data_IF_932598275198
#
_entry.id   IF_932598275198
#
_cell.length_a   1.000
_cell.length_b   1.000
_cell.length_c   1.000
_cell.angle_alpha   90.00
_cell.angle_beta   90.00
_cell.angle_gamma   90.00
#
_symmetry.space_group_name_H-M   'P 1'
#
loop_
_entity.id
_entity.type
_entity.pdbx_description
1 polymer ?
#
# COMPACT_ATOMS: atom_id res chain seq x y z
N UNK A 1 28.85 3.92 7.55
CA UNK A 1 27.78 3.71 8.59
C UNK A 1 27.35 3.08 9.43
N UNK A 2 26.72 2.66 10.58
CA UNK A 2 26.61 1.67 11.48
C UNK A 2 25.21 1.33 10.85
N UNK A 3 24.94 -0.33 11.12
CA UNK A 3 23.60 -0.92 10.69
C UNK A 3 23.09 -0.77 12.16
N UNK A 4 21.37 -0.14 12.04
CA UNK A 4 20.74 -0.03 12.96
C UNK A 4 19.99 -1.60 13.45
N UNK A 5 20.52 -2.58 13.93
CA UNK A 5 20.22 -3.58 14.68
C UNK A 5 18.89 -3.79 15.11
N UNK A 6 18.21 -2.55 15.62
CA UNK A 6 17.18 -2.29 17.09
C UNK A 6 15.94 -3.00 16.10
N UNK A 7 16.42 -2.18 14.47
CA UNK A 7 14.58 -2.11 13.72
C UNK A 7 14.73 -3.51 12.88
N UNK A 8 16.03 -4.19 12.92
CA UNK A 8 15.59 -5.67 12.19
C UNK A 8 15.01 -6.46 12.66
N UNK A 9 14.36 -6.40 13.74
CA UNK A 9 13.31 -7.65 14.17
C UNK A 9 11.66 -7.04 13.37
N UNK A 10 11.46 -5.93 13.42
CA UNK A 10 10.21 -5.32 13.05
C UNK A 10 10.16 -5.23 11.51
N UNK A 11 11.58 -5.10 10.51
CA UNK A 11 11.77 -5.22 9.05
C UNK A 11 11.01 -6.94 9.46
N UNK A 12 11.90 -7.90 9.85
CA UNK A 12 11.27 -9.42 9.58
C UNK A 12 10.47 -9.73 9.78
N UNK A 13 9.40 -8.94 10.90
CA UNK A 13 7.57 -9.53 10.83
C UNK A 13 6.99 -8.94 9.57
N UNK A 14 7.80 -7.14 9.15
CA UNK A 14 6.75 -7.07 8.17
C UNK A 14 6.78 -7.77 6.64
N UNK A 15 8.06 -7.92 6.24
CA UNK A 15 8.83 -9.27 5.31
C UNK A 15 8.28 -10.18 5.16
N UNK A 16 8.10 -10.95 6.79
CA UNK A 16 7.47 -12.53 6.89
C UNK A 16 5.94 -12.24 6.75
N UNK A 17 5.49 -11.26 7.37
CA UNK A 17 4.23 -10.95 6.92
C UNK A 17 3.31 -11.02 4.92
N UNK A 18 4.52 -10.47 4.68
CA UNK A 18 4.65 -10.32 3.05
C UNK A 18 4.74 -11.48 2.76
N UNK A 19 5.13 -12.48 2.78
CA UNK A 19 5.95 -13.47 2.25
C UNK A 19 4.81 -14.57 2.22
N UNK A 20 3.95 -14.44 3.42
CA UNK A 20 2.40 -15.49 4.31
C UNK A 20 1.56 -14.87 3.26
N UNK A 21 1.41 -13.86 3.39
CA UNK A 21 0.62 -12.97 2.41
C UNK A 21 0.68 -13.51 0.82
N UNK A 22 1.43 -13.43 0.74
CA UNK A 22 2.04 -14.35 -0.87
C UNK A 22 1.79 -15.69 -1.38
N UNK A 23 2.18 -16.26 -0.23
CA UNK A 23 1.77 -17.46 -0.42
C UNK A 23 -0.19 -17.78 -0.29
N UNK A 24 -0.59 -17.32 0.90
CA UNK A 24 -2.24 -17.25 0.83
C UNK A 24 -2.94 -16.46 -0.42
N UNK A 25 -2.09 -15.76 -1.17
CA UNK A 25 -2.58 -15.00 -2.55
C UNK A 25 -2.38 -16.26 -3.94
N UNK A 26 -1.14 -17.35 -3.65
CA UNK A 26 -1.12 -18.45 -4.51
C UNK A 26 -2.56 -18.95 -4.34
N UNK A 27 -2.53 -19.57 -3.07
CA UNK A 27 -3.54 -20.48 -2.88
C UNK A 27 -4.91 -20.08 -3.27
N UNK A 28 -5.78 -18.94 -2.88
CA UNK A 28 -6.34 -18.24 -3.47
C UNK A 28 -6.61 -18.11 -5.27
N UNK A 29 -5.76 -17.77 -5.56
CA UNK A 29 -5.43 -18.44 -7.07
C UNK A 29 -5.34 -19.74 -7.77
N UNK A 30 -5.60 -20.70 -6.42
CA UNK A 30 -5.77 -22.00 -7.07
C UNK A 30 -4.78 -22.84 -7.60
N UNK A 31 -3.36 -22.62 -6.98
CA UNK A 31 -2.05 -23.39 -7.20
C UNK A 31 -1.93 -24.29 -5.75
N UNK A 32 -1.85 -25.05 -5.69
CA UNK A 32 -1.28 -26.66 -4.93
C UNK A 32 0.09 -26.13 -4.28
N UNK A 33 -0.55 -25.37 -3.30
CA UNK A 33 0.27 -25.52 -2.26
C UNK A 33 0.24 -25.94 -0.62
N UNK A 34 1.12 -25.98 0.42
CA UNK A 34 1.04 -26.15 1.35
C UNK A 34 0.32 -25.61 2.18
N UNK A 35 -0.96 -25.65 2.99
CA UNK A 35 -1.44 -24.62 3.83
C UNK A 35 -1.40 -24.92 5.07
N UNK A 36 -2.14 -23.37 5.86
CA UNK A 36 -1.84 -23.79 7.01
C UNK A 36 -3.35 -23.14 7.56
N UNK A 37 -3.89 -23.50 8.95
CA UNK A 37 -4.88 -22.78 9.58
C UNK A 37 -5.53 -21.32 9.01
N UNK A 38 -6.21 -20.89 8.45
CA UNK A 38 -6.94 -19.57 8.24
C UNK A 38 -5.70 -18.78 7.31
N UNK A 39 -4.68 -19.63 6.20
CA UNK A 39 -3.69 -19.33 5.65
C UNK A 39 -4.67 -18.23 4.46
N UNK A 40 -5.05 -19.00 3.75
CA UNK A 40 -6.34 -18.41 2.62
C UNK A 40 -6.75 -17.26 2.75
N UNK A 41 -7.46 -17.10 3.60
CA UNK A 41 -8.20 -16.17 4.00
C UNK A 41 -7.91 -15.00 4.66
N UNK A 42 -6.49 -15.10 5.34
CA UNK A 42 -5.75 -14.28 6.07
C UNK A 42 -4.76 -13.08 5.18
N UNK A 43 -5.07 -13.42 3.56
CA UNK A 43 -4.18 -12.90 2.61
C UNK A 43 -4.66 -11.20 2.35
N UNK A 44 -5.30 -10.65 2.52
CA UNK A 44 -6.24 -9.29 2.39
C UNK A 44 -5.68 -8.77 3.60
N UNK A 45 -5.53 -9.19 5.18
CA UNK A 45 -4.98 -8.70 6.61
C UNK A 45 -3.85 -9.02 6.44
N UNK A 46 -3.15 -9.66 5.87
CA UNK A 46 -1.46 -9.97 5.91
C UNK A 46 -0.86 -9.00 5.79
N UNK A 47 -1.13 -8.51 3.82
CA UNK A 47 -0.79 -7.68 3.28
C UNK A 47 -1.00 -6.25 4.22
N UNK A 48 -2.46 -5.98 4.09
CA UNK A 48 -2.79 -4.38 4.83
C UNK A 48 -2.03 -4.00 6.43
N UNK A 49 -2.77 -4.74 7.13
CA UNK A 49 -2.26 -4.73 8.41
C UNK A 49 -1.34 -5.63 9.20
N UNK A 50 -0.60 -6.74 8.44
CA UNK A 50 0.56 -7.42 8.43
C UNK A 50 1.45 -6.52 8.15
N UNK A 51 1.64 -6.47 6.56
CA UNK A 51 2.85 -6.05 6.14
C UNK A 51 2.68 -4.57 6.26
N UNK A 52 1.87 -4.04 6.21
CA UNK A 52 1.58 -2.44 5.62
C UNK A 52 1.59 -1.71 6.96
N UNK A 53 1.11 -2.21 7.95
CA UNK A 53 0.86 -2.01 9.06
C UNK A 53 1.64 -2.41 10.30
N UNK A 54 2.99 -2.62 9.70
CA UNK A 54 4.02 -3.04 10.69
C UNK A 54 5.19 -1.62 9.56
N UNK A 55 5.19 -1.32 8.60
CA UNK A 55 6.15 -0.96 7.68
C UNK A 55 6.03 0.52 7.76
N UNK A 56 4.57 0.97 7.79
CA UNK A 56 4.33 2.46 7.60
C UNK A 56 4.45 2.94 9.17
N UNK A 57 4.03 2.19 9.80
CA UNK A 57 4.34 2.81 11.67
C UNK A 57 5.58 2.96 12.07
N UNK A 58 5.87 1.87 11.42
CA UNK A 58 7.61 2.15 11.79
C UNK A 58 8.28 2.71 11.08
N UNK A 59 8.48 3.66 10.03
CA UNK A 59 8.77 4.26 9.30
C UNK A 59 8.68 5.97 10.31
N UNK A 60 7.64 6.37 10.59
CA UNK A 60 6.88 7.17 11.44
C UNK A 60 7.45 7.39 12.53
N UNK A 61 7.64 6.05 13.49
CA UNK A 61 8.15 5.69 14.74
C UNK A 61 9.78 6.16 14.74
N UNK A 62 10.89 5.77 13.79
CA UNK A 62 11.63 6.27 13.27
C UNK A 62 11.95 7.34 13.37
N UNK A 63 11.69 7.89 12.35
CA UNK A 63 11.53 9.29 12.04
C UNK A 63 11.37 10.15 13.16
N UNK A 64 10.09 10.28 14.35
CA UNK A 64 10.24 10.91 15.38
C UNK A 64 10.98 10.47 17.01
N UNK A 65 11.00 9.14 16.86
CA UNK A 65 12.11 8.53 17.77
C UNK A 65 11.56 8.70 19.60
N UNK A 66 9.84 8.49 18.97
CA UNK A 66 9.29 8.42 20.42
C UNK A 66 8.76 6.78 20.66
N UNK A 67 9.65 6.06 21.94
CA UNK A 67 9.72 5.31 22.33
C UNK A 67 8.21 4.44 22.57
N UNK A 68 6.64 4.86 22.37
CA UNK A 68 5.38 4.54 22.64
C UNK A 68 5.35 4.24 21.48
N UNK A 69 5.94 4.83 20.17
CA UNK A 69 4.97 5.17 18.86
C UNK A 69 5.10 3.54 18.02
N UNK A 70 6.73 2.67 18.99
CA UNK A 70 6.77 1.19 18.22
C UNK A 70 5.91 -0.02 18.71
N UNK A 71 4.77 0.64 19.77
CA UNK A 71 4.09 -0.35 19.98
C UNK A 71 2.97 -0.67 18.71
N UNK A 72 3.02 0.60 17.58
CA UNK A 72 1.76 0.22 16.40
C UNK A 72 2.51 -0.69 15.97
N UNK A 73 3.70 -0.92 15.60
CA UNK A 73 4.11 -1.67 14.77
C UNK A 73 4.06 -2.99 15.34
N UNK A 74 4.79 -3.18 16.97
CA UNK A 74 4.91 -4.32 17.13
C UNK A 74 3.14 -4.39 17.47
N UNK A 75 2.60 -4.10 17.96
CA UNK A 75 1.29 -4.90 17.72
C UNK A 75 0.42 -5.19 16.80
N UNK A 76 0.82 -4.84 15.43
CA UNK A 76 0.39 -5.01 14.18
C UNK A 76 1.02 -6.65 13.13
N UNK A 77 2.67 -6.58 13.90
CA UNK A 77 3.59 -7.58 13.97
C UNK A 77 3.24 -8.93 14.93
N UNK A 78 2.91 -8.91 15.77
CA UNK A 78 2.58 -9.77 16.84
C UNK A 78 1.07 -10.45 16.17
N UNK A 79 0.12 -9.60 16.06
CA UNK A 79 -1.48 -9.68 15.20
C UNK A 79 -1.19 -10.59 14.07
N UNK A 80 -0.26 -10.21 12.79
CA UNK A 80 -0.58 -11.44 12.06
C UNK A 80 -0.18 -12.95 12.14
N UNK A 81 1.31 -12.87 13.10
CA UNK A 81 1.64 -14.04 14.27
C UNK A 81 0.43 -14.67 14.51
N UNK A 82 -0.46 -13.85 15.71
CA UNK A 82 -1.53 -14.45 16.12
C UNK A 82 -2.94 -14.86 15.09
N UNK A 83 -2.60 -14.25 13.81
CA UNK A 83 -4.10 -14.27 13.02
C UNK A 83 -3.91 -15.74 12.20
N UNK A 84 -2.62 -16.22 12.10
CA UNK A 84 -2.54 -17.88 11.74
C UNK A 84 -3.29 -18.86 12.63
N UNK A 85 -3.67 -18.80 14.18
CA UNK A 85 -3.69 -19.42 15.27
C UNK A 85 -4.89 -19.14 16.05
N UNK A 86 -4.91 -18.12 16.14
CA UNK A 86 -6.58 -17.49 16.58
C UNK A 86 -6.81 -16.44 16.13
N UNK A 87 -7.78 -16.71 15.25
CA UNK A 87 -7.85 -14.94 14.35
C UNK A 87 -8.56 -13.99 14.96
N UNK A 88 -8.90 -14.00 15.91
CA UNK A 88 -9.98 -12.92 16.84
C UNK A 88 -9.17 -12.52 17.72
N UNK A 89 -8.07 -12.76 18.28
CA UNK A 89 -6.74 -12.20 19.12
C UNK A 89 -5.90 -11.84 17.72
N UNK A 90 -5.70 -12.23 16.65
CA UNK A 90 -5.03 -11.67 15.90
C UNK A 90 -5.59 -9.89 14.94
N UNK A 91 -6.61 -10.27 14.80
CA UNK A 91 -7.58 -9.04 14.35
C UNK A 91 -7.58 -7.66 15.23
N UNK A 92 -7.86 -8.45 16.71
CA UNK A 92 -7.59 -7.11 17.87
C UNK A 92 -6.35 -6.62 17.85
N UNK A 93 -5.32 -7.39 17.85
CA UNK A 93 -4.27 -6.92 17.75
C UNK A 93 -3.85 -5.82 16.31
N UNK A 94 -3.93 -5.95 15.31
CA UNK A 94 -3.83 -5.87 14.26
C UNK A 94 -4.85 -4.08 14.43
N UNK A 95 -6.10 -3.86 14.84
CA UNK A 95 -6.98 -3.13 15.26
C UNK A 95 -5.86 -1.83 16.65
N UNK A 96 -5.28 -2.90 17.49
CA UNK A 96 -5.09 -1.42 18.48
C UNK A 96 -3.19 -1.14 17.65
N UNK A 97 -2.78 -1.79 16.85
CA UNK A 97 -2.22 -1.18 16.24
C UNK A 97 -2.19 -0.08 15.46
N UNK A 98 -3.35 -0.27 13.95
CA UNK A 98 -4.04 0.61 13.68
C UNK A 98 -4.40 2.05 14.88
N UNK A 99 -4.79 1.72 15.60
CA UNK A 99 -5.25 2.91 16.54
C UNK A 99 -4.00 3.59 17.13
N UNK A 100 -3.01 2.82 17.73
CA UNK A 100 -1.44 3.62 18.27
C UNK A 100 -1.03 4.17 16.91
N UNK A 101 -1.22 4.13 15.83
CA UNK A 101 -0.65 4.55 13.90
C UNK A 101 -1.32 5.71 13.99
N UNK A 102 -2.80 5.63 14.48
CA UNK A 102 -3.35 6.73 14.28
C UNK A 102 -3.16 8.01 15.08
N UNK A 103 -2.75 7.64 16.43
CA UNK A 103 -2.44 8.95 17.35
C UNK A 103 -0.85 9.03 16.97
N UNK A 104 -0.38 8.72 16.65
CA UNK A 104 1.21 8.62 15.84
C UNK A 104 0.77 9.77 14.87
N UNK A 105 -0.25 10.22 14.01
CA UNK A 105 -0.65 11.02 12.75
C UNK A 105 -0.90 12.26 13.47
N UNK A 106 -1.68 12.05 14.23
CA UNK A 106 -2.62 13.11 15.11
C UNK A 106 -1.57 14.03 16.32
N UNK A 107 -0.39 13.14 16.61
CA UNK A 107 0.76 13.99 17.05
C UNK A 107 1.08 15.30 15.83
N UNK A 108 1.20 14.37 14.40
CA UNK A 108 2.48 14.81 13.55
C UNK A 108 1.45 16.35 12.97
N UNK A 109 -0.09 16.02 13.04
CA UNK A 109 -0.71 17.03 12.51
C UNK A 109 -1.15 18.29 13.82
N UNK A 110 -0.55 17.72 15.01
CA UNK A 110 -0.67 18.91 15.98
C UNK A 110 0.85 19.59 15.98
N UNK A 111 1.48 19.07 15.21
CA UNK A 111 2.66 20.08 15.10
C UNK A 111 3.36 20.86 14.11
N UNK A 112 2.44 19.75 13.26
CA UNK A 112 2.49 20.57 11.89
C UNK A 112 1.33 21.04 11.17
N UNK A 113 -0.05 21.77 11.15
CA UNK A 113 -1.51 21.47 11.50
C UNK A 113 -1.48 22.36 9.79
N UNK A 114 -1.03 21.34 8.33
CA UNK A 114 -1.17 21.18 7.25
C UNK A 114 -2.42 20.30 6.86
N UNK A 115 -2.28 20.78 5.23
CA UNK A 115 -3.82 20.21 4.64
C UNK A 115 -2.81 18.30 4.74
N UNK A 116 -1.51 18.08 4.27
CA UNK A 116 -1.00 16.98 4.04
C UNK A 116 -0.77 15.76 5.65
N UNK A 117 -0.29 16.24 6.42
CA UNK A 117 -0.67 16.14 7.88
C UNK A 117 -2.08 15.44 8.14
N UNK A 118 -3.06 16.57 7.97
CA UNK A 118 -4.41 15.83 7.99
C UNK A 118 -4.90 15.04 7.03
N UNK A 119 -5.15 15.24 5.81
CA UNK A 119 -4.79 13.84 5.19
C UNK A 119 -4.36 12.47 5.37
N UNK A 120 -3.04 12.69 5.74
CA UNK A 120 -2.65 11.52 6.32
C UNK A 120 -3.22 10.96 7.88
N UNK A 121 -3.90 11.69 8.53
CA UNK A 121 -4.39 11.02 9.75
C UNK A 121 -5.57 10.70 9.31
N UNK A 122 -6.56 11.24 8.26
CA UNK A 122 -7.82 10.96 7.96
C UNK A 122 -7.43 9.34 7.01
N UNK A 123 -6.30 9.21 6.65
CA UNK A 123 -6.32 7.88 6.30
C UNK A 123 -5.59 6.84 7.02
N UNK A 124 -4.86 7.24 8.18
CA UNK A 124 -4.88 5.98 9.55
C UNK A 124 -6.31 5.80 10.21
N UNK A 125 -7.31 7.01 9.78
CA UNK A 125 -8.44 6.55 10.80
C UNK A 125 -9.54 5.82 10.12
N UNK A 126 -9.25 5.70 8.74
CA UNK A 126 -9.82 5.28 7.76
C UNK A 126 -9.19 3.87 7.96
N UNK A 127 -7.91 3.14 8.36
CA UNK A 127 -7.71 1.94 8.69
C UNK A 127 -8.08 2.12 10.15
N UNK A 128 -8.38 2.51 11.08
CA UNK A 128 -8.91 2.07 12.50
C UNK A 128 -10.30 1.69 12.27
N UNK A 129 -11.28 2.57 10.84
CA UNK A 129 -12.60 2.17 10.90
C UNK A 129 -12.80 0.76 9.85
N UNK A 130 -11.73 0.39 9.49
CA UNK A 130 -11.47 -0.27 8.55
C UNK A 130 -11.75 -2.16 9.11
N UNK A 131 -10.36 -1.78 10.66
CA UNK A 131 -10.17 -2.88 11.41
C UNK A 131 -11.20 -3.27 12.43
N UNK A 132 -12.15 -1.50 12.57
CA UNK A 132 -12.98 -1.93 13.87
C UNK A 132 -14.37 -2.70 12.75
N UNK A 133 -14.57 -2.82 11.48
CA UNK A 133 -15.76 -3.13 10.89
C UNK A 133 -15.45 -4.75 11.24
N UNK A 134 -14.09 -5.15 10.74
CA UNK A 134 -13.59 -6.43 10.87
C UNK A 134 -13.62 -7.11 11.91
N UNK A 135 -13.31 -6.71 13.12
CA UNK A 135 -13.84 -7.25 14.54
C UNK A 135 -15.50 -7.13 14.30
N UNK A 136 -15.74 -6.29 14.11
CA UNK A 136 -17.24 -6.74 14.12
C UNK A 136 -18.02 -7.45 13.18
N UNK A 137 -17.28 -8.17 12.79
CA UNK A 137 -17.86 -8.82 11.62
C UNK A 137 -18.59 -9.06 10.40
N UNK A 138 -17.70 -7.55 9.92
CA UNK A 138 -18.47 -7.52 8.11
C UNK A 138 -17.18 -7.88 7.63
N UNK A 139 -17.81 -8.74 6.70
CA UNK A 139 -16.88 -9.29 5.29
C UNK A 139 -15.91 -8.45 4.94
N UNK A 140 -14.92 -9.05 4.42
CA UNK A 140 -13.51 -8.06 3.92
C UNK A 140 -13.61 -7.42 2.53
N UNK A 141 -15.09 -7.78 1.47
CA UNK A 141 -15.10 -7.39 0.34
C UNK A 141 -16.46 -5.59 1.00
N UNK A 142 -16.72 -5.67 2.11
CA UNK A 142 -17.40 -4.70 2.44
C UNK A 142 -16.28 -3.69 3.11
N UNK A 143 -15.34 -3.54 4.03
CA UNK A 143 -14.32 -3.05 4.40
C UNK A 143 -13.18 -2.95 4.07
N UNK A 144 -12.69 -3.53 2.63
CA UNK A 144 -11.86 -3.73 1.93
C UNK A 144 -11.49 -1.61 1.56
N UNK A 145 -12.86 -1.27 1.11
CA UNK A 145 -13.05 0.18 0.79
C UNK A 145 -12.25 1.26 1.85
N UNK A 146 -12.51 0.85 3.04
CA UNK A 146 -11.54 1.77 4.02
C UNK A 146 -10.04 1.50 4.23
N UNK A 147 -9.73 -0.03 3.84
CA UNK A 147 -8.20 0.05 3.37
C UNK A 147 -7.73 0.43 2.00
N UNK A 148 -8.35 0.57 1.52
CA UNK A 148 -7.91 1.46 -0.20
C UNK A 148 -8.27 3.06 0.31
N UNK A 149 -9.13 3.64 0.92
CA UNK A 149 -8.86 4.32 1.55
C UNK A 149 -7.54 5.34 2.63
N UNK A 150 -7.68 4.45 3.17
CA UNK A 150 -6.03 4.46 4.08
C UNK A 150 -4.67 4.27 3.24
N UNK A 151 -4.84 3.84 2.64
CA UNK A 151 -3.34 3.66 1.99
C UNK A 151 -3.38 4.42 0.79
N UNK A 152 -4.09 5.08 -0.31
CA UNK A 152 -4.91 6.29 -0.76
C UNK A 152 -4.48 7.57 -0.59
N UNK A 153 -4.99 8.14 0.90
CA UNK A 153 -4.89 9.15 1.66
C UNK A 153 -3.76 9.59 2.06
N UNK A 154 -2.78 8.19 2.68
CA UNK A 154 -1.54 8.38 3.78
C UNK A 154 -0.74 8.47 2.56
N UNK A 155 -0.30 7.46 1.63
CA UNK A 155 0.79 7.80 0.32
C UNK A 155 0.07 9.41 -0.38
N UNK A 156 -1.40 9.87 -0.70
CA UNK A 156 -1.35 11.16 -1.00
C UNK A 156 -1.11 11.82 -0.30
N UNK A 157 -0.98 11.71 0.93
CA UNK A 157 -0.65 12.46 1.84
C UNK A 157 0.63 12.94 1.60
N UNK A 158 1.23 12.19 2.03
CA UNK A 158 3.12 12.00 1.63
C UNK A 158 3.38 12.68 0.26
N UNK A 159 3.10 12.43 -0.53
CA UNK A 159 2.87 13.06 -2.42
C UNK A 159 2.76 14.80 -2.00
N UNK A 160 1.90 14.69 -1.37
CA UNK A 160 1.55 16.18 -1.70
C UNK A 160 2.61 16.89 -0.66
N UNK A 161 3.25 16.40 0.60
CA UNK A 161 3.78 16.67 1.27
C UNK A 161 5.57 17.13 0.24
N UNK A 162 5.91 15.89 -0.04
CA UNK A 162 6.99 15.95 -1.06
C UNK A 162 7.05 16.71 -2.12
N UNK A 163 5.52 17.30 -2.84
CA UNK A 163 5.78 17.92 -3.90
C UNK A 163 5.29 19.28 -3.56
N UNK A 164 6.01 19.97 -2.44
CA UNK A 164 5.79 21.47 -1.60
C UNK A 164 7.32 21.88 -2.26
N UNK A 165 8.42 21.17 -2.61
CA UNK A 165 9.39 22.03 -3.34
C UNK A 165 8.77 22.45 -4.61
N UNK A 166 7.69 22.43 -5.18
CA UNK A 166 6.76 22.57 -6.69
C UNK A 166 6.11 23.83 -6.42
N UNK A 167 6.12 24.24 -4.85
CA UNK A 167 5.29 25.37 -4.75
C UNK A 167 4.10 25.35 -5.40
N UNK A 168 2.92 24.24 -5.43
CA UNK A 168 1.95 23.91 -5.92
C UNK A 168 0.68 25.05 -5.38
N UNK A 169 0.17 25.38 -6.14
CA UNK A 169 -1.07 26.82 -6.36
C UNK A 169 -2.12 26.39 -5.58
N UNK A 170 -2.77 27.44 -4.37
CA UNK A 170 -3.80 27.41 -3.67
C UNK A 170 -5.35 26.06 -4.21
N UNK A 171 -5.05 26.65 -5.04
CA UNK A 171 -6.21 25.94 -6.41
C UNK A 171 -6.03 24.59 -6.71
N UNK A 172 -4.96 24.21 -6.95
CA UNK A 172 -4.55 22.50 -6.75
C UNK A 172 -4.41 21.85 -5.77
N UNK A 173 -4.04 22.72 -4.44
CA UNK A 173 -4.18 22.00 -3.22
C UNK A 173 -5.64 21.61 -2.52
N UNK A 174 -6.53 22.83 -2.93
CA UNK A 174 -7.72 22.70 -2.35
C UNK A 174 -8.71 21.66 -3.75
N UNK A 175 -7.94 21.61 -4.91
CA UNK A 175 -8.98 20.63 -5.73
C UNK A 175 -8.45 19.01 -5.14
N UNK A 176 -7.07 18.76 -4.33
CA UNK A 176 -6.63 17.78 -3.96
C UNK A 176 -7.45 17.33 -3.14
N UNK A 177 -7.47 18.35 -1.92
CA UNK A 177 -8.71 18.32 -0.63
C UNK A 177 -9.64 17.83 -0.53
N UNK A 178 -10.91 18.53 -2.15
CA UNK A 178 -12.32 18.20 -2.73
C UNK A 178 -12.29 16.55 -2.93
N UNK A 179 -11.02 15.74 -4.01
CA UNK A 179 -11.10 14.75 -4.08
C UNK A 179 -10.82 13.89 -3.26
N UNK A 180 -9.49 13.94 -1.93
CA UNK A 180 -9.76 12.97 -1.00
C UNK A 180 -11.01 13.41 -0.34
N UNK A 181 -11.83 14.37 -0.16
CA UNK A 181 -13.43 14.13 0.48
C UNK A 181 -14.07 13.29 -0.09
N UNK A 182 -13.81 13.71 -1.52
CA UNK A 182 -15.08 12.55 -2.35
C UNK A 182 -14.63 11.20 -2.31
N UNK A 183 -13.07 10.49 -1.95
CA UNK A 183 -12.88 9.46 -1.98
C UNK A 183 -13.51 9.00 -0.64
N UNK A 184 -12.91 9.30 0.54
CA UNK A 184 -13.68 9.44 1.59
C UNK A 184 -15.59 9.25 1.89
N UNK A 185 -16.10 10.12 1.51
CA UNK A 185 -17.66 10.17 1.17
C UNK A 185 -18.06 8.72 0.65
N UNK A 186 -17.28 8.49 -0.91
CA UNK A 186 -17.45 7.35 -1.19
C UNK A 186 -17.00 5.99 -1.05
N UNK A 187 -16.26 5.84 0.13
CA UNK A 187 -16.09 5.03 0.95
C UNK A 187 -17.26 4.98 1.92
N UNK A 188 -17.30 6.13 2.98
CA UNK A 188 -18.42 5.84 3.91
C UNK A 188 -19.77 5.70 2.95
N UNK A 189 -20.13 5.70 2.06
CA UNK A 189 -21.64 5.59 1.36
C UNK A 189 -21.62 4.20 1.09
N UNK A 190 -20.54 3.07 0.69
CA UNK A 190 -20.50 1.92 0.45
C UNK A 190 -20.86 0.88 1.32
N UNK A 191 -20.28 1.19 2.42
CA UNK A 191 -21.23 1.13 3.66
C UNK A 191 -22.94 0.65 3.58
N UNK A 192 -23.62 1.35 2.86
CA UNK A 192 -24.89 2.24 2.85
C UNK A 192 -25.39 1.45 1.93
N UNK A 193 -24.70 1.72 0.87
CA UNK A 193 -25.08 1.53 -1.17
C UNK A 193 -23.76 1.13 -2.17
N UNK A 194 -24.05 -0.39 -1.75
CA UNK A 194 -22.68 -1.10 -2.58
C UNK A 194 -22.48 -1.01 -3.89
N UNK A 195 -23.34 0.08 -4.43
CA UNK A 195 -23.28 0.22 -5.96
C UNK A 195 -22.64 1.61 -5.68
N UNK A 196 -23.17 2.43 -5.39
CA UNK A 196 -23.11 4.11 -5.35
C UNK A 196 -21.49 4.30 -4.97
N UNK A 197 -21.24 3.90 -3.66
CA UNK A 197 -20.46 4.35 -2.41
C UNK A 197 -19.36 3.73 -3.63
N UNK A 198 -18.92 2.62 -4.23
CA UNK A 198 -17.72 2.33 -4.66
C UNK A 198 -17.51 3.12 -6.29
N UNK A 199 -18.63 3.58 -6.64
CA UNK A 199 -18.72 4.58 -7.54
C UNK A 199 -17.59 5.79 -7.27
N UNK A 200 -18.18 6.47 -6.49
CA UNK A 200 -18.26 7.44 -6.13
C UNK A 200 -16.74 7.58 -5.61
N UNK A 201 -16.24 6.72 -5.12
CA UNK A 201 -14.82 6.51 -4.21
C UNK A 201 -13.61 5.80 -5.97
N UNK A 202 -14.34 5.40 -6.96
CA UNK A 202 -13.65 5.04 -8.04
C UNK A 202 -13.61 6.30 -8.86
N UNK A 203 -14.58 7.28 -9.26
CA UNK A 203 -14.41 8.49 -9.62
C UNK A 203 -13.44 9.10 -9.03
N UNK A 204 -13.33 9.47 -7.69
CA UNK A 204 -12.38 10.11 -7.06
C UNK A 204 -10.89 9.45 -6.88
N UNK A 205 -10.76 8.15 -7.26
CA UNK A 205 -9.53 7.51 -7.02
C UNK A 205 -8.77 7.95 -9.03
N UNK A 206 -9.64 7.76 -9.96
CA UNK A 206 -9.45 8.42 -10.85
C UNK A 206 -8.97 10.09 -11.28
N UNK A 207 -10.26 10.99 -10.67
CA UNK A 207 -9.35 12.19 -10.68
C UNK A 207 -8.24 12.35 -9.71
N UNK A 208 -8.24 11.71 -8.70
CA UNK A 208 -6.48 11.60 -7.70
C UNK A 208 -5.55 11.29 -8.71
N UNK A 209 -5.73 10.57 -9.37
CA UNK A 209 -4.66 9.81 -10.31
C UNK A 209 -4.09 11.01 -10.78
N UNK A 210 -5.09 11.23 -11.72
CA UNK A 210 -5.27 12.94 -12.83
C UNK A 210 -4.33 13.88 -12.69
N UNK A 211 -4.73 14.12 -10.84
CA UNK A 211 -4.16 14.96 -10.35
C UNK A 211 -2.31 15.01 -9.98
N UNK A 212 -2.26 13.87 -9.39
CA UNK A 212 -1.05 13.36 -9.29
C UNK A 212 0.07 13.20 -10.52
N UNK A 213 -0.54 12.35 -11.46
CA UNK A 213 0.34 12.75 -12.83
C UNK A 213 0.66 13.90 -13.72
N UNK A 214 -0.06 14.96 -13.53
CA UNK A 214 -0.11 16.32 -13.59
C UNK A 214 0.95 17.08 -12.57
N UNK A 215 0.44 16.93 -11.37
CA UNK A 215 0.69 17.40 -10.19
C UNK A 215 2.17 17.19 -9.20
N UNK A 216 2.76 15.83 -9.38
CA UNK A 216 3.32 15.12 -8.86
C UNK A 216 5.24 15.40 -8.72
N UNK A 217 5.99 15.67 -7.98
CA UNK A 217 6.96 15.57 -8.75
C UNK A 217 7.57 14.18 -9.60
N UNK A 218 7.09 13.45 -9.36
CA UNK A 218 7.55 12.57 -10.17
C UNK A 218 7.25 12.62 -11.68
N UNK A 219 6.30 13.34 -12.07
CA UNK A 219 5.51 13.77 -13.33
C UNK A 219 7.37 14.74 -13.92
N UNK A 220 7.72 15.63 -12.89
CA UNK A 220 8.80 16.41 -13.74
C UNK A 220 10.53 15.45 -13.58
N UNK A 221 9.98 14.47 -13.01
CA UNK A 221 11.55 13.82 -12.54
C UNK A 221 12.12 12.44 -13.52
N UNK A 222 10.96 12.20 -14.49
CA UNK A 222 11.04 11.21 -15.22
C UNK A 222 12.35 11.23 -15.97
N UNK A 223 12.80 12.31 -16.30
CA UNK A 223 13.68 12.54 -17.27
C UNK A 223 15.16 12.63 -16.76
N UNK A 224 14.90 13.16 -14.84
CA UNK A 224 16.28 13.19 -14.52
C UNK A 224 17.29 12.61 -15.07
N UNK A 225 18.79 13.26 -14.67
CA UNK A 225 19.99 12.85 -15.25
C UNK A 225 20.53 11.92 -14.01
N UNK A 226 19.80 11.46 -12.43
CA UNK A 226 20.30 11.24 -11.88
C UNK A 226 19.61 9.53 -11.80
N UNK A 227 20.23 8.32 -11.98
CA UNK A 227 19.28 7.57 -12.42
C UNK A 227 18.18 6.84 -11.32
N UNK A 228 18.66 6.95 -10.12
CA UNK A 228 18.28 6.53 -8.72
C UNK A 228 17.01 7.39 -8.73
N UNK A 229 16.61 8.40 -8.80
CA UNK A 229 16.27 9.51 -8.71
C UNK A 229 14.54 9.37 -9.95
N UNK A 230 15.23 9.44 -11.50
CA UNK A 230 14.52 8.90 -12.25
C UNK A 230 14.08 7.38 -12.12
N UNK A 231 14.43 6.56 -11.92
CA UNK A 231 13.59 4.88 -11.08
C UNK A 231 12.58 5.14 -10.36
N UNK A 232 12.84 6.10 -9.42
CA UNK A 232 11.87 6.78 -8.11
C UNK A 232 10.69 7.25 -8.87
N UNK A 233 10.52 7.91 -9.93
CA UNK A 233 9.60 7.99 -11.00
C UNK A 233 9.30 7.89 -11.69
N UNK A 234 9.17 7.00 -12.33
CA UNK A 234 8.85 5.70 -13.04
C UNK A 234 8.33 4.82 -12.31
N UNK A 235 8.56 4.51 -10.70
CA UNK A 235 7.67 3.67 -10.23
C UNK A 235 6.43 4.30 -9.49
N UNK A 236 6.47 5.55 -9.67
CA UNK A 236 5.56 6.37 -8.74
C UNK A 236 4.11 7.16 -10.01
N UNK A 237 4.74 7.14 -11.27
CA UNK A 237 4.37 7.48 -12.61
C UNK A 237 3.28 6.49 -12.92
N UNK A 238 3.72 4.97 -12.87
CA UNK A 238 3.05 4.34 -13.49
C UNK A 238 2.46 3.49 -11.77
N UNK A 239 2.48 4.01 -10.94
CA UNK A 239 1.60 3.79 -9.78
C UNK A 239 0.69 4.54 -9.93
N UNK A 240 0.46 5.97 -10.14
CA UNK A 240 -0.87 6.69 -10.45
C UNK A 240 -1.52 5.84 -11.66
N UNK A 241 -0.60 5.97 -12.55
CA UNK A 241 -1.90 5.38 -14.09
C UNK A 241 -2.58 3.64 -12.87
N UNK A 242 -1.91 3.21 -13.04
CA UNK A 242 -2.63 2.27 -12.02
C UNK A 242 -3.85 2.25 -10.92
N UNK A 243 -3.85 3.26 -10.45
CA UNK A 243 -4.75 3.64 -9.16
C UNK A 243 -6.05 4.38 -9.97
N UNK A 244 -5.88 5.34 -11.38
CA UNK A 244 -6.71 5.75 -12.50
C UNK A 244 -7.37 4.15 -13.05
N UNK A 245 -6.68 3.35 -13.03
CA UNK A 245 -7.15 2.25 -13.96
C UNK A 245 -8.64 1.55 -12.98
N UNK A 246 -7.74 1.05 -11.45
CA UNK A 246 -8.76 0.64 -10.75
C UNK A 246 -9.75 1.76 -9.99
N UNK A 247 -9.31 2.74 -10.10
CA UNK A 247 -10.75 3.95 -10.18
C UNK A 247 -11.90 3.89 -11.34
N UNK A 248 -11.15 3.64 -12.56
CA UNK A 248 -12.18 3.57 -13.79
C UNK A 248 -12.51 2.31 -13.31
N UNK A 249 -12.09 0.75 -13.14
CA UNK A 249 -12.65 -0.15 -13.24
C UNK A 249 -14.21 0.01 -11.90
N UNK A 250 -13.67 0.47 -10.96
CA UNK A 250 -14.26 0.66 -9.56
C UNK A 250 -15.73 1.48 -9.92
N UNK A 251 -15.66 2.40 -10.21
CA UNK A 251 -16.38 3.37 -11.28
C UNK A 251 -17.46 3.04 -12.46
N UNK A 252 -17.28 2.28 -13.12
CA UNK A 252 -17.27 1.47 -14.28
C UNK A 252 -18.35 0.36 -13.57
N UNK A 253 -17.81 -0.65 -12.77
CA UNK A 253 -18.81 -1.95 -12.20
C UNK A 253 -19.38 -1.28 -10.94
N UNK A 254 -18.88 -0.28 -10.17
CA UNK A 254 -19.82 -0.25 -8.85
C UNK A 254 -19.20 -1.22 -7.76
N UNK A 255 -20.43 -2.52 -7.77
CA UNK A 255 -20.66 -3.32 -6.55
C UNK A 255 -19.83 -4.64 -7.27
N UNK A 256 -18.64 -5.06 -6.84
CA UNK A 256 -17.63 -6.41 -6.44
C UNK A 256 -17.84 -6.92 -5.51
N UNK A 257 -18.28 -8.28 -5.61
CA UNK A 257 -18.09 -8.64 -3.75
C UNK A 257 -16.77 -10.03 -3.95
N UNK A 258 -16.64 -10.77 -4.99
CA UNK A 258 -15.74 -11.64 -5.29
C UNK A 258 -15.74 -11.90 -6.89
N UNK A 259 -14.43 -12.64 -7.37
CA UNK A 259 -14.16 -13.20 -8.69
C UNK A 259 -13.36 -12.49 -9.45
N UNK A 260 -13.36 -12.89 -10.46
CA UNK A 260 -12.22 -11.74 -11.33
C UNK A 260 -12.66 -9.87 -11.27
N UNK A 261 -13.66 -9.70 -11.50
CA UNK A 261 -13.97 -8.06 -11.23
C UNK A 261 -13.43 -7.50 -10.27
N UNK A 262 -13.64 -8.40 -9.00
CA UNK A 262 -13.29 -7.80 -7.46
C UNK A 262 -11.91 -7.85 -7.78
N UNK A 263 -10.99 -9.02 -8.04
CA UNK A 263 -9.73 -9.31 -8.39
C UNK A 263 -8.99 -7.63 -8.93
N UNK A 264 -9.66 -7.81 -10.05
CA UNK A 264 -8.88 -6.75 -11.19
C UNK A 264 -9.21 -5.75 -10.23
N UNK A 265 -10.25 -4.93 -9.81
CA UNK A 265 -9.80 -3.55 -8.81
C UNK A 265 -9.05 -3.63 -7.52
N UNK A 266 -9.21 -5.04 -6.96
CA UNK A 266 -8.51 -4.65 -5.54
C UNK A 266 -6.69 -4.66 -6.58
N UNK A 267 -6.08 -5.67 -7.37
CA UNK A 267 -4.73 -5.79 -7.39
C UNK A 267 -4.75 -4.65 -8.11
N UNK A 268 -4.90 -3.87 -9.29
CA UNK A 268 -4.72 -2.63 -10.19
C UNK A 268 -4.44 -1.49 -8.57
N UNK A 269 -4.94 -1.39 -7.53
CA UNK A 269 -4.71 -0.47 -6.79
C UNK A 269 -3.43 -1.40 -5.85
N UNK A 270 -3.79 -2.36 -5.36
CA UNK A 270 -2.70 -2.51 -4.01
C UNK A 270 -1.72 -3.56 -4.84
N UNK A 271 -1.39 -4.13 -5.98
CA UNK A 271 0.11 -4.79 -6.54
C UNK A 271 0.27 -3.24 -7.85
N UNK A 272 -0.67 -3.02 -8.61
CA UNK A 272 -0.20 -1.60 -9.38
C UNK A 272 0.14 -0.26 -8.68
N UNK A 273 -0.91 0.36 -7.81
CA UNK A 273 -0.56 1.46 -7.14
C UNK A 273 0.37 1.27 -6.12
N UNK A 274 0.47 0.05 -5.04
CA UNK A 274 0.88 0.19 -3.76
C UNK A 274 2.28 0.26 -3.80
N UNK A 275 2.16 -0.95 -4.48
CA UNK A 275 3.48 -1.91 -4.52
C UNK A 275 4.67 -0.99 -5.32
N UNK A 276 4.05 0.08 -6.50
CA UNK A 276 4.63 0.73 -7.16
C UNK A 276 5.25 1.83 -6.18
N UNK A 277 4.58 2.49 -5.37
CA UNK A 277 4.87 3.43 -4.44
C UNK A 277 6.13 3.02 -3.24
N UNK A 278 5.94 0.92 -3.24
CA UNK A 278 6.83 0.62 -1.92
C UNK A 278 8.22 0.43 -2.76
N UNK A 279 8.06 0.27 -4.47
CA UNK A 279 9.39 0.14 -5.03
C UNK A 279 9.98 1.26 -5.00
N UNK A 280 9.41 2.51 -5.63
CA UNK A 280 10.03 3.69 -5.64
C UNK A 280 10.38 4.09 -4.03
N UNK A 281 9.91 3.76 -2.93
CA UNK A 281 10.28 4.73 -1.58
C UNK A 281 11.43 3.78 -0.92
N UNK A 282 11.51 2.60 -1.03
CA UNK A 282 12.21 1.50 -0.36
C UNK A 282 13.70 2.24 -0.57
N UNK A 283 14.35 2.82 -1.61
CA UNK A 283 15.37 3.49 -1.72
C UNK A 283 15.71 4.24 -0.63
N UNK A 284 14.43 5.01 -0.17
CA UNK A 284 14.40 5.78 0.64
C UNK A 284 14.55 5.65 1.89
N UNK A 285 13.66 4.30 2.05
CA UNK A 285 12.92 4.43 3.60
C UNK A 285 13.81 3.23 4.40
N UNK A 286 14.21 2.80 3.51
CA UNK A 286 15.18 1.56 4.19
C UNK A 286 16.65 2.07 4.71
N UNK A 287 17.52 3.26 3.72
CA UNK A 287 18.55 3.62 4.38
C UNK A 287 18.20 4.74 5.55
N UNK A 288 16.87 4.96 5.71
CA UNK A 288 16.19 6.05 7.09
C UNK A 288 16.33 5.08 8.19
N UNK A 289 15.65 3.80 8.34
CA UNK A 289 15.24 2.50 8.98
C UNK A 289 16.94 2.26 9.38
N UNK A 290 17.52 1.39 8.58
CA UNK A 290 18.97 0.53 8.68
C UNK A 290 19.96 1.27 8.89
N UNK A 291 19.93 2.53 8.44
CA UNK A 291 21.08 3.47 8.58
C UNK A 291 22.14 2.93 7.20
N UNK A 292 21.87 2.59 6.66
CA UNK A 292 22.63 1.97 5.44
C UNK A 292 22.14 2.23 4.08
N UNK A 293 23.23 3.14 3.37
CA UNK A 293 23.08 3.33 1.82
C UNK A 293 21.81 1.97 0.93
N UNK A 294 20.99 2.37 -0.30
CA UNK A 294 20.60 0.92 -0.77
C UNK A 294 21.18 1.54 -2.16
N UNK A 295 22.35 1.28 -3.10
CA UNK A 295 23.17 1.51 -4.15
C UNK A 295 21.88 0.85 -5.52
N UNK A 296 21.75 1.81 -5.96
CA UNK A 296 21.38 2.12 -7.88
C UNK A 296 21.33 1.19 -8.72
N UNK A 297 21.10 0.07 -9.04
CA UNK A 297 21.12 -0.96 -10.09
C UNK A 297 20.35 -0.87 -11.39
N UNK A 298 20.56 -0.98 -12.96
CA UNK A 298 19.93 -1.13 -14.01
C UNK A 298 19.45 -2.06 -13.86
N UNK A 299 19.30 -2.79 -13.00
CA UNK A 299 18.14 -4.25 -12.75
C UNK A 299 16.97 -3.78 -11.82
N UNK A 300 16.94 -3.04 -11.48
CA UNK A 300 16.35 -2.88 -10.48
C UNK A 300 14.85 -2.26 -11.51
N UNK A 301 15.06 -1.97 -13.20
CA UNK A 301 13.97 -1.64 -13.55
C UNK A 301 13.54 -3.18 -13.94
N UNK A 302 14.20 -4.36 -14.24
CA UNK A 302 13.80 -5.56 -14.26
C UNK A 302 12.16 -5.93 -13.48
N UNK A 303 12.31 -5.67 -12.07
CA UNK A 303 11.65 -6.58 -11.20
C UNK A 303 10.34 -5.02 -11.51
N UNK A 304 10.34 -4.06 -11.79
CA UNK A 304 9.36 -2.80 -12.72
C UNK A 304 8.48 -3.50 -13.57
N UNK A 305 9.42 -3.69 -14.55
CA UNK A 305 8.92 -3.80 -15.72
C UNK A 305 7.91 -5.57 -15.35
N UNK A 306 8.52 -6.55 -14.67
CA UNK A 306 8.38 -7.59 -14.69
C UNK A 306 6.54 -7.03 -13.87
N UNK A 307 6.67 -6.45 -12.54
CA UNK A 307 5.56 -6.29 -11.96
C UNK A 307 4.45 -5.80 -12.71
N UNK A 308 4.68 -4.68 -13.81
CA UNK A 308 3.46 -3.83 -14.44
C UNK A 308 3.35 -4.98 -15.95
N UNK A 309 4.03 -5.83 -16.29
CA UNK A 309 3.89 -6.71 -17.28
C UNK A 309 2.46 -7.52 -16.85
N UNK A 310 3.39 -8.24 -15.75
CA UNK A 310 2.49 -9.44 -14.74
C UNK A 310 1.00 -8.76 -14.38
N UNK A 311 1.10 -7.59 -13.97
CA UNK A 311 -0.44 -7.37 -13.03
C UNK A 311 -1.17 -7.17 -14.69
N UNK A 312 -1.07 -6.47 -15.86
CA UNK A 312 -1.52 -6.73 -16.74
C UNK A 312 -2.34 -7.78 -17.64
N UNK A 313 -1.03 -8.63 -17.56
CA UNK A 313 -1.85 -10.40 -17.81
C UNK A 313 -2.71 -10.58 -16.90
N UNK A 314 -2.61 -10.75 -15.55
CA UNK A 314 -3.64 -10.23 -14.44
C UNK A 314 -4.67 -9.95 -14.90
N UNK A 315 -5.10 -8.79 -15.12
CA UNK A 315 -6.00 -7.52 -14.85
C UNK A 315 -7.21 -8.24 -16.46
N UNK A 316 -6.09 -8.51 -17.44
CA UNK A 316 -6.87 -8.94 -18.58
C UNK A 316 -7.59 -10.24 -18.28
N UNK A 317 -6.48 -11.16 -18.25
CA UNK A 317 -7.15 -12.45 -17.34
C UNK A 317 -8.56 -12.37 -16.63
N UNK A 318 -8.44 -11.66 -15.95
CA UNK A 318 -9.66 -11.18 -14.78
C UNK A 318 -11.11 -10.66 -15.63
N UNK A 319 -11.34 -9.79 -16.72
CA UNK A 319 -11.63 -8.83 -17.72
C UNK A 319 -12.21 -9.96 -19.07
N UNK A 320 -11.37 -11.04 -19.23
CA UNK A 320 -11.49 -11.93 -20.49
C UNK A 320 -12.06 -13.07 -20.02
N UNK A 321 -11.87 -13.38 -18.10
CA UNK A 321 -12.42 -14.58 -17.95
C UNK A 321 -11.33 -15.58 -17.99
N UNK A 322 -10.42 -15.38 -18.09
CA UNK A 322 -9.27 -15.87 -18.50
C UNK A 322 -8.45 -16.65 -17.77
N UNK A 323 -9.08 -17.99 -17.07
CA UNK A 323 -8.41 -17.98 -15.42
C UNK A 323 -6.78 -18.29 -15.63
N UNK A 324 -6.46 -18.64 -16.87
CA UNK A 324 -4.68 -18.82 -16.20
C UNK A 324 -3.93 -17.82 -16.93
N UNK A 325 -4.68 -17.34 -18.06
CA UNK A 325 -3.80 -16.14 -17.83
C UNK A 325 -3.96 -15.22 -16.23
N UNK A 326 -4.40 -15.26 -15.74
CA UNK A 326 -5.04 -14.77 -14.22
C UNK A 326 -3.83 -15.08 -13.32
N UNK A 327 -4.15 -16.50 -13.30
CA UNK A 327 -3.21 -17.69 -12.07
C UNK A 327 -1.54 -17.16 -12.78
N UNK A 328 -1.14 -16.94 -13.81
CA UNK A 328 0.14 -16.53 -14.29
C UNK A 328 1.02 -15.51 -13.88
N UNK A 329 -0.72 -14.53 -14.38
CA UNK A 329 0.04 -13.08 -14.04
C UNK A 329 -0.17 -12.87 -12.82
N UNK A 330 -0.73 -13.31 -11.67
CA UNK A 330 -0.50 -13.43 -10.10
C UNK A 330 0.98 -13.96 -9.48
N UNK A 331 1.04 -15.16 -10.48
CA UNK A 331 2.26 -16.00 -9.66
C UNK A 331 3.63 -14.58 -10.08
N UNK A 332 3.63 -14.70 -11.34
CA UNK A 332 4.45 -13.41 -11.93
C UNK A 332 4.62 -11.89 -11.45
N UNK A 333 3.80 -11.78 -10.53
CA UNK A 333 3.50 -10.41 -9.62
C UNK A 333 4.41 -10.94 -8.30
N UNK A 334 3.93 -11.96 -8.25
CA UNK A 334 5.30 -12.71 -6.81
C UNK A 334 6.20 -13.27 -6.96
N UNK A 335 6.54 -13.16 -8.40
CA UNK A 335 8.24 -12.78 -8.17
C UNK A 335 8.74 -12.12 -8.80
N UNK A 336 7.94 -10.77 -9.24
CA UNK A 336 7.98 -9.39 -9.22
C UNK A 336 8.38 -8.67 -8.28
N UNK A 337 7.76 -9.13 -7.04
CA UNK A 337 8.06 -8.73 -5.49
C UNK A 337 9.27 -9.42 -5.08
N UNK A 338 9.57 -10.64 -5.16
CA UNK A 338 11.01 -11.15 -4.88
C UNK A 338 12.41 -10.57 -5.06
N UNK A 339 11.88 -10.73 -6.93
CA UNK A 339 13.09 -10.10 -7.56
C UNK A 339 13.37 -8.71 -6.53
N UNK A 340 11.95 -7.76 -6.51
CA UNK A 340 12.92 -6.57 -5.79
C UNK A 340 13.24 -6.71 -4.27
N UNK A 341 12.39 -7.44 -3.16
CA UNK A 341 13.19 -7.67 -2.10
C UNK A 341 15.02 -8.15 -1.99
N UNK A 342 15.39 -9.21 -3.32
CA UNK A 342 16.37 -10.30 -3.24
C UNK A 342 17.25 -8.68 -3.81
N UNK A 343 16.74 -7.72 -4.70
CA UNK A 343 17.57 -6.71 -5.52
C UNK A 343 18.05 -5.49 -3.89
N UNK A 344 17.05 -5.63 -3.05
CA UNK A 344 17.56 -4.39 -2.42
C UNK A 344 18.12 -5.20 -1.29
N UNK A 345 17.97 -6.41 -0.81
CA UNK A 345 19.46 -7.32 0.25
C UNK A 345 20.70 -7.03 -0.67
N UNK A 346 20.48 -7.36 -1.73
CA UNK A 346 21.68 -7.36 -2.37
C UNK A 346 22.76 -6.17 -2.46
N UNK A 347 21.64 -5.19 -2.87
CA UNK A 347 22.30 -3.68 -2.59
C UNK A 347 22.56 -3.48 -1.35
N UNK A 348 21.89 -3.36 -0.25
CA UNK A 348 22.59 -2.95 1.65
C UNK A 348 23.94 -3.62 1.19
N UNK A 349 23.95 -5.06 1.08
CA UNK A 349 25.25 -5.97 1.18
C UNK A 349 26.54 -5.52 0.76
N UNK A 350 26.41 -5.32 -1.05
CA UNK A 350 27.47 -4.67 -1.89
C UNK A 350 27.73 -3.02 -1.27
N UNK A 351 27.04 -2.67 -0.36
CA UNK A 351 27.03 -1.26 0.34
C UNK A 351 28.03 -0.83 1.15
N UNK A 352 27.98 -2.14 2.32
CA UNK A 352 28.95 -2.29 3.47
C UNK A 352 30.55 -2.69 2.82
N UNK A 353 30.48 -3.21 1.39
CA UNK A 353 32.18 -3.63 0.73
C UNK A 353 32.82 -2.45 0.34
#
# INVERSE_FOLDING_TARGET
MKLQTRFIPFLALAILALLFAMWAGLLRLGWILPTLPNLALAHGPLMISGFLGVLIPLERAVAIRQKWMFAAPLAAGLGWVSLLFAPRIGAILMTVGSIVAFFILIVMARREPVIHTFTMAVGMLSWVIGNLLWISGFPIYQLVHWWICYLILTIGGERLELSRVLRPAPQQIRIFGILALALLAGTMLSLFNANWGPRLSGFAMLALSLWFLKNDLAARNIHHPIPLTRYIAYCLFAGFIWMGVGGALQLIFGATYAGPLYDAVLHTVFVGFVMSMIFGHAPIIFPAILGVPINFYPAFYGHLALLHFSLLLRVTGDLTNQVELRKFGGLLNEVAILMFLGMTVFSVLRSRK
#
